data_IF_040001998871
#
_entry.id   IF_040001998871
#
_cell.length_a   1.000
_cell.length_b   1.000
_cell.length_c   1.000
_cell.angle_alpha   90.00
_cell.angle_beta   90.00
_cell.angle_gamma   90.00
#
_symmetry.space_group_name_H-M   'P 1'
#
loop_
_entity.id
_entity.type
_entity.pdbx_description
1 polymer ?
#
# COMPACT_ATOMS: atom_id res chain seq x y z
N UNK A 1 2.32 -6.18 -9.96
CA UNK A 1 2.10 -5.12 -9.92
C UNK A 1 3.86 -4.39 -8.93
N UNK A 2 4.87 -3.65 -8.92
CA UNK A 2 6.17 -3.66 -8.70
C UNK A 2 5.99 -3.27 -7.35
N UNK A 3 5.00 -1.74 -6.89
CA UNK A 3 5.17 -1.59 -5.53
C UNK A 3 4.43 -2.48 -4.76
N UNK A 4 3.49 -3.13 -5.07
CA UNK A 4 2.94 -4.41 -4.38
C UNK A 4 3.93 -5.40 -3.49
N UNK A 5 4.71 -5.95 -4.68
CA UNK A 5 6.19 -6.95 -4.12
C UNK A 5 7.15 -5.54 -3.27
N UNK A 6 7.51 -4.79 -3.63
CA UNK A 6 8.33 -4.08 -3.08
C UNK A 6 7.89 -4.00 -1.63
N UNK A 7 6.44 -3.48 -1.04
CA UNK A 7 5.64 -3.74 0.10
C UNK A 7 5.89 -4.94 0.79
N UNK A 8 6.03 -6.01 0.34
CA UNK A 8 6.02 -7.46 0.42
C UNK A 8 6.90 -7.25 1.24
N UNK A 9 8.33 -7.48 0.70
CA UNK A 9 9.13 -7.06 0.91
C UNK A 9 9.92 -6.28 2.12
N UNK A 10 9.68 -5.37 2.15
CA UNK A 10 9.91 -4.45 3.38
C UNK A 10 8.89 -4.83 4.50
N UNK A 11 7.69 -5.46 4.70
CA UNK A 11 6.86 -5.72 5.75
C UNK A 11 7.78 -7.04 6.26
N UNK A 12 8.25 -8.04 5.16
CA UNK A 12 9.00 -8.78 5.58
C UNK A 12 10.66 -8.69 6.45
N UNK A 13 10.86 -7.62 6.63
CA UNK A 13 12.08 -7.52 7.32
C UNK A 13 11.89 -6.01 8.41
N UNK A 14 10.66 -5.70 8.46
CA UNK A 14 10.46 -4.28 9.61
C UNK A 14 9.40 -5.05 10.42
N UNK A 15 9.44 -4.34 11.58
CA UNK A 15 8.53 -4.37 12.55
C UNK A 15 7.36 -2.61 12.68
N UNK A 16 7.50 -1.95 11.99
CA UNK A 16 6.95 -0.57 11.72
C UNK A 16 6.69 -0.18 10.30
N UNK A 17 5.80 0.31 9.71
CA UNK A 17 5.83 0.75 8.79
C UNK A 17 5.26 2.74 8.82
N UNK A 18 6.12 3.58 8.42
CA UNK A 18 5.42 4.66 8.26
C UNK A 18 5.60 5.07 6.80
N UNK A 19 4.17 5.91 6.85
CA UNK A 19 3.39 6.40 5.99
C UNK A 19 3.44 8.28 5.69
N UNK A 20 3.81 8.57 4.88
CA UNK A 20 4.26 10.15 4.82
C UNK A 20 3.70 10.37 3.36
N UNK A 21 2.22 11.60 3.23
CA UNK A 21 1.96 11.67 2.56
C UNK A 21 2.67 12.79 1.82
N UNK A 22 2.97 12.37 0.42
CA UNK A 22 3.91 13.89 -0.33
C UNK A 22 3.22 14.53 -1.54
N UNK A 23 3.99 15.04 -2.07
CA UNK A 23 3.98 15.64 -3.21
C UNK A 23 3.68 14.66 -4.56
N UNK A 24 4.40 13.58 -4.43
CA UNK A 24 4.67 12.70 -5.38
C UNK A 24 4.02 11.48 -4.65
N UNK A 25 2.94 10.98 -4.05
CA UNK A 25 2.74 10.00 -3.90
C UNK A 25 2.48 9.61 -2.31
N UNK A 26 2.46 8.77 -1.55
CA UNK A 26 2.62 8.24 -0.57
C UNK A 26 3.92 7.36 -0.10
N UNK A 27 4.94 8.34 0.75
CA UNK A 27 6.20 7.56 1.09
C UNK A 27 5.81 6.52 2.12
N UNK A 28 6.47 5.16 1.84
CA UNK A 28 6.19 4.58 2.63
C UNK A 28 7.85 4.28 3.19
N UNK A 29 7.73 4.20 4.49
CA UNK A 29 9.65 3.73 5.40
C UNK A 29 9.44 2.37 6.21
N UNK A 30 10.13 1.68 6.01
CA UNK A 30 10.01 0.73 6.86
C UNK A 30 11.10 0.89 8.32
N UNK A 31 10.56 0.21 9.17
CA UNK A 31 11.62 1.02 10.50
C UNK A 31 11.46 -0.55 11.06
N UNK A 32 12.92 -1.13 11.38
CA UNK A 32 13.13 -2.14 12.57
C UNK A 32 14.19 -1.48 13.28
N UNK A 33 13.05 -1.95 14.80
CA UNK A 33 13.85 -1.19 16.13
C UNK A 33 14.32 -0.08 15.99
N UNK A 34 13.59 0.66 15.47
CA UNK A 34 13.37 2.23 15.56
C UNK A 34 14.53 2.96 14.51
N UNK A 35 15.30 2.20 13.23
CA UNK A 35 16.09 2.49 12.33
C UNK A 35 15.28 2.15 10.87
N UNK A 36 15.59 2.74 10.02
CA UNK A 36 14.72 2.71 8.59
C UNK A 36 15.50 1.90 7.80
N UNK A 37 15.22 0.50 7.13
CA UNK A 37 15.87 -0.56 6.54
C UNK A 37 15.11 -0.49 5.40
N UNK A 38 14.36 0.14 4.92
CA UNK A 38 14.11 0.91 3.40
C UNK A 38 12.51 1.36 2.95
N UNK A 39 12.85 2.43 1.96
CA UNK A 39 11.55 2.98 1.69
C UNK A 39 11.15 3.16 0.40
N UNK A 40 10.10 3.48 0.03
CA UNK A 40 9.77 3.79 -1.71
C UNK A 40 8.99 5.04 -1.41
N UNK A 41 8.74 5.26 -3.07
CA UNK A 41 7.24 6.39 -3.22
C UNK A 41 6.57 5.13 -3.93
N UNK A 42 5.06 5.25 -2.94
CA UNK A 42 3.70 4.61 -3.72
C UNK A 42 3.66 6.14 -4.54
N UNK A 43 3.40 5.29 -5.63
CA UNK A 43 2.36 6.93 -6.56
C UNK A 43 1.47 6.06 -7.48
N UNK A 44 0.94 4.76 -7.03
CA UNK A 44 0.00 4.62 -7.59
C UNK A 44 -1.58 4.69 -6.63
N UNK A 45 -2.34 5.72 -7.05
CA UNK A 45 -2.96 5.93 -5.70
C UNK A 45 -4.35 4.79 -5.08
N UNK A 46 -4.55 3.73 -5.78
CA UNK A 46 -5.37 2.73 -5.07
C UNK A 46 -4.18 2.39 -4.05
N UNK A 47 -3.36 1.80 -4.21
CA UNK A 47 -2.08 1.48 -3.51
C UNK A 47 -1.99 2.32 -1.75
N UNK A 48 -1.78 3.54 -2.48
CA UNK A 48 -1.68 4.53 -1.65
C UNK A 48 -3.12 4.82 -0.29
N UNK A 49 -4.18 5.24 -1.23
CA UNK A 49 -5.26 5.45 -0.27
C UNK A 49 -5.86 3.77 0.73
N UNK A 50 -5.11 2.58 -0.10
CA UNK A 50 -5.41 1.36 0.97
C UNK A 50 -4.42 0.98 1.97
N UNK A 51 -3.27 1.93 1.78
CA UNK A 51 -2.12 1.79 3.01
C UNK A 51 -2.29 2.87 4.02
N UNK A 52 -2.99 4.12 3.65
CA UNK A 52 -3.27 5.19 4.53
C UNK A 52 -4.66 4.80 5.33
N UNK A 53 -5.15 3.60 5.42
CA UNK A 53 -6.16 3.31 6.02
C UNK A 53 -5.74 1.89 6.78
N UNK A 54 -4.66 1.42 7.29
CA UNK A 54 -4.13 0.25 7.72
C UNK A 54 -3.42 0.93 8.97
N UNK A 55 -3.09 2.24 9.14
CA UNK A 55 -2.44 2.31 10.27
C UNK A 55 -3.11 3.86 10.68
N UNK A 56 -2.57 4.63 12.03
CA UNK A 56 -3.18 5.62 12.80
C UNK A 56 -2.41 6.88 12.59
N UNK A 57 -2.81 7.80 12.04
CA UNK A 57 -1.98 9.21 11.47
C UNK A 57 -0.37 8.84 10.83
N UNK A 58 -0.59 7.36 10.31
CA UNK A 58 0.54 7.06 9.12
C UNK A 58 1.41 6.70 9.52
N UNK A 59 0.99 5.99 10.91
CA UNK A 59 1.95 4.57 11.97
C UNK A 59 1.48 3.40 11.89
N UNK A 60 1.90 2.36 11.03
CA UNK A 60 1.15 0.72 11.35
C UNK A 60 2.35 0.40 11.97
N UNK A 61 2.27 -0.19 13.48
CA UNK A 61 2.98 -0.95 14.28
C UNK A 61 2.17 -1.30 15.15
N UNK A 62 2.39 -2.45 15.81
CA UNK A 62 1.78 -3.56 16.67
C UNK A 62 1.09 -4.23 15.57
N UNK A 63 -0.18 -4.58 16.64
CA UNK A 63 -1.45 -5.43 15.67
C UNK A 63 -1.42 -5.33 14.83
N UNK A 64 -1.87 -3.69 14.00
CA UNK A 64 -1.73 -3.45 12.44
C UNK A 64 -0.90 -3.84 11.99
N UNK A 65 0.61 -3.71 12.29
CA UNK A 65 1.47 -4.68 10.87
C UNK A 65 1.26 -5.75 11.26
N UNK A 66 1.12 -6.34 12.20
CA UNK A 66 0.89 -7.96 12.28
C UNK A 66 -0.08 -8.12 11.48
N UNK A 67 -1.77 -7.77 11.23
CA UNK A 67 -2.14 -7.96 10.39
C UNK A 67 -1.92 -7.61 9.14
N UNK A 68 -1.46 -6.59 8.80
CA UNK A 68 -1.19 -5.85 7.55
C UNK A 68 -0.08 -6.99 6.63
N UNK A 69 0.78 -7.81 7.66
CA UNK A 69 1.64 -8.57 7.05
C UNK A 69 1.42 -9.88 7.10
N UNK A 70 -0.03 -10.78 8.16
CA UNK A 70 -0.50 -11.83 7.65
C UNK A 70 -1.70 -11.62 6.83
N UNK A 71 -1.95 -10.90 6.66
CA UNK A 71 -3.31 -10.63 5.57
C UNK A 71 -2.92 -10.34 4.49
N UNK A 72 -1.54 -9.67 4.13
CA UNK A 72 -0.89 -9.55 2.76
C UNK A 72 -1.65 -9.31 1.49
N UNK A 73 -1.52 -10.77 1.76
CA UNK A 73 -2.86 -11.50 0.40
C UNK A 73 -3.63 -10.90 0.17
N UNK A 74 -4.38 -10.95 1.30
CA UNK A 74 -6.19 -10.87 1.07
C UNK A 74 -5.73 -8.99 0.46
N UNK A 75 -4.68 -7.95 1.31
CA UNK A 75 -4.64 -6.84 0.77
C UNK A 75 -4.18 -6.36 -0.45
N UNK A 76 -3.15 -7.64 -1.11
CA UNK A 76 -2.79 -7.35 -2.41
C UNK A 76 -3.54 -7.42 -3.30
N UNK A 77 -5.01 -8.72 -3.54
CA UNK A 77 -5.99 -8.90 -3.57
C UNK A 77 -7.21 -7.86 -4.41
N UNK A 78 -7.29 -7.10 -2.88
CA UNK A 78 -8.18 -5.67 -2.84
C UNK A 78 -7.45 -4.83 -3.59
N UNK A 79 -6.79 -5.11 -3.76
CA UNK A 79 -5.84 -3.47 -4.53
C UNK A 79 -5.80 -3.86 -5.86
N UNK A 80 -5.41 -5.12 -6.36
CA UNK A 80 -5.39 -5.71 -7.83
C UNK A 80 -6.74 -5.57 -8.48
N UNK A 81 -7.83 -5.70 -7.28
CA UNK A 81 -9.17 -6.08 -8.23
C UNK A 81 -9.38 -4.50 -8.05
N UNK A 82 -9.10 -3.55 -7.38
CA UNK A 82 -9.62 -2.06 -7.81
C UNK A 82 -9.33 -1.64 -8.61
N UNK A 83 -7.95 -1.89 -8.72
CA UNK A 83 -7.18 -1.16 -9.96
C UNK A 83 -7.85 -1.88 -11.40
N UNK A 84 -8.40 -3.21 -11.92
CA UNK A 84 -8.75 -3.33 -12.52
C UNK A 84 -9.95 -3.44 -12.98
N UNK A 85 -10.89 -2.65 -12.02
CA UNK A 85 -12.22 -2.31 -12.33
C UNK A 85 -11.85 -1.03 -12.49
N UNK A 86 -11.69 -0.04 -12.06
CA UNK A 86 -10.98 1.12 -12.82
C UNK A 86 -10.70 1.06 -14.08
N UNK A 87 -9.82 0.11 -14.46
CA UNK A 87 -9.25 0.00 -16.02
C UNK A 87 -10.43 0.35 -16.51
N UNK A 88 -11.08 -1.14 -16.32
CA UNK A 88 -12.58 -1.61 -16.81
C UNK A 88 -13.17 -0.48 -17.19
N UNK A 89 -13.41 0.63 -16.12
CA UNK A 89 -14.77 1.62 -15.99
C UNK A 89 -13.74 2.58 -17.14
N UNK A 90 -12.13 2.77 -17.06
CA UNK A 90 -12.14 3.64 -18.17
C UNK A 90 -12.47 3.13 -19.54
N UNK A 91 -12.21 1.91 -19.56
CA UNK A 91 -12.32 1.17 -21.10
C UNK A 91 -13.40 1.28 -21.76
N UNK A 92 -14.46 1.45 -21.04
CA UNK A 92 -15.85 0.54 -21.68
C UNK A 92 -16.27 2.25 -22.56
N UNK A 93 -16.41 1.50 -23.36
CA UNK A 93 -17.16 2.55 -24.71
C UNK A 93 -18.91 2.90 -24.25
N UNK A 94 -18.71 4.51 -24.17
CA UNK A 94 -20.07 5.05 -23.82
C UNK A 94 -21.23 4.35 -24.91
N UNK A 95 -21.64 3.52 -24.20
CA UNK A 95 -22.68 2.64 -24.72
C UNK A 95 -24.64 3.57 -24.92
N UNK A 96 -23.95 4.71 -25.99
CA UNK A 96 -24.72 5.43 -26.36
C UNK A 96 -26.18 4.68 -26.72
N UNK A 97 -27.04 4.77 -25.10
CA UNK A 97 -28.60 4.44 -25.55
C UNK A 97 -29.84 5.29 -25.71
#
# INVERSE_FOLDING_TARGET
>A
MRELERLQEGLGKSNMLLLKKTQQGLECIFLREGMAVDSFMVQQGILADALNKTGINGIVEGNNFARLKTDYSWFSLHVKSRALYMQLQQTQPQVFI
#
